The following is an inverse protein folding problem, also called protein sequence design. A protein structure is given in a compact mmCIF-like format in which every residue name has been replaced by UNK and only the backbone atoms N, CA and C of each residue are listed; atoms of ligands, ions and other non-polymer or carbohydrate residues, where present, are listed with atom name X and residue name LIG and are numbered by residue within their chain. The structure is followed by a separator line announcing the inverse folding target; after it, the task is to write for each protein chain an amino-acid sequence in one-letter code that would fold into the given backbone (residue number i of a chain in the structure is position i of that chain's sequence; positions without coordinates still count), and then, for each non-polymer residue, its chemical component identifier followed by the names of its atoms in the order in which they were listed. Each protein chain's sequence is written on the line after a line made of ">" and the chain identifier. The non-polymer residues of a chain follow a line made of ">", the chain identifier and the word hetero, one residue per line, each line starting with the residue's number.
data_IF_723749171008
#
_entry.id   IF_723749171008
#
_cell.length_a   1.000
_cell.length_b   1.000
_cell.length_c   1.000
_cell.angle_alpha   90.00
_cell.angle_beta   90.00
_cell.angle_gamma   90.00
#
_symmetry.space_group_name_H-M   'P 1'
#
loop_
_entity.id
_entity.type
_entity.pdbx_description
1 polymer ?
#
# COMPACT_ATOMS: atom_id res chain seq x y z
N UNK A 1 14.71 -2.04 -16.52
CA UNK A 1 15.69 -1.34 -16.50
C UNK A 1 16.21 -1.16 -15.10
N UNK A 2 17.56 -1.36 -14.41
CA UNK A 2 18.17 -1.98 -13.36
C UNK A 2 17.44 -0.40 -12.16
N UNK A 3 16.91 -1.68 -11.18
CA UNK A 3 16.87 -0.17 -10.28
C UNK A 3 17.52 0.04 -9.49
N UNK A 4 18.38 1.40 -9.24
CA UNK A 4 19.41 1.73 -8.68
C UNK A 4 19.10 1.76 -6.94
N UNK A 5 20.16 1.67 -6.28
CA UNK A 5 20.49 1.85 -4.89
C UNK A 5 19.48 2.49 -4.24
N UNK A 6 19.83 3.85 -5.03
CA UNK A 6 19.14 4.86 -4.04
C UNK A 6 17.54 5.03 -4.02
N UNK A 7 17.03 4.53 -5.06
CA UNK A 7 15.39 4.21 -5.73
C UNK A 7 14.70 3.07 -4.58
N UNK A 8 15.91 1.60 -4.32
CA UNK A 8 15.72 1.25 -2.92
C UNK A 8 15.20 1.70 -2.00
N UNK A 9 16.05 2.04 -1.70
CA UNK A 9 16.72 2.95 -0.13
C UNK A 9 15.54 4.01 -0.23
N UNK A 10 15.02 4.70 -0.81
CA UNK A 10 13.72 5.45 -1.14
C UNK A 10 12.38 4.77 0.07
N UNK A 11 12.01 3.59 -0.86
CA UNK A 11 10.88 3.00 -0.63
C UNK A 11 11.02 2.81 0.88
N UNK A 12 12.26 2.12 1.37
CA UNK A 12 12.74 1.46 2.90
C UNK A 12 12.47 2.65 3.77
N UNK A 13 12.55 3.84 3.37
CA UNK A 13 12.33 5.03 4.09
C UNK A 13 10.94 5.44 4.33
N UNK A 14 10.39 5.25 3.70
CA UNK A 14 9.16 5.26 3.59
C UNK A 14 8.21 3.95 3.82
N UNK A 15 8.66 2.95 4.18
CA UNK A 15 8.16 1.91 4.68
C UNK A 15 7.41 2.19 5.82
N UNK A 16 6.09 1.80 6.29
CA UNK A 16 5.66 1.58 7.42
C UNK A 16 5.43 0.01 8.05
N UNK A 17 5.79 -0.32 8.94
CA UNK A 17 5.97 -2.07 9.44
C UNK A 17 4.40 -1.69 10.61
N UNK A 18 4.37 -2.86 10.97
CA UNK A 18 2.88 -3.55 11.55
C UNK A 18 2.91 -2.85 13.09
N UNK A 19 4.21 -2.90 13.49
CA UNK A 19 3.99 -2.48 14.54
C UNK A 19 4.15 -0.74 15.03
N UNK A 20 4.90 -0.40 13.97
CA UNK A 20 4.94 1.44 13.58
C UNK A 20 3.16 1.95 13.65
N UNK A 21 2.43 1.00 12.44
CA UNK A 21 1.14 1.41 12.52
C UNK A 21 0.43 1.10 13.89
N UNK A 22 0.39 -0.34 14.64
CA UNK A 22 0.20 0.15 15.79
C UNK A 22 -0.28 0.96 16.87
N UNK A 23 1.62 1.72 17.27
CA UNK A 23 1.81 2.81 17.49
C UNK A 23 1.37 3.74 17.18
N UNK A 24 1.01 4.39 16.38
CA UNK A 24 0.59 5.27 15.19
C UNK A 24 -1.10 5.65 15.25
N UNK A 25 -1.56 4.02 15.43
CA UNK A 25 -2.91 4.05 15.90
C UNK A 25 -3.57 4.82 17.01
N UNK A 26 -2.77 5.05 18.16
CA UNK A 26 -3.23 5.60 18.90
C UNK A 26 -3.05 7.04 18.90
N UNK A 27 -2.42 7.70 17.96
CA UNK A 27 -2.14 9.09 18.12
C UNK A 27 -3.58 10.04 17.51
N UNK A 28 -3.55 11.12 17.78
CA UNK A 28 -4.89 11.25 16.95
C UNK A 28 -5.15 12.19 15.79
N UNK A 29 -3.76 12.30 15.06
CA UNK A 29 -3.76 12.31 13.85
C UNK A 29 -2.96 11.11 13.12
N UNK A 30 -3.41 9.95 13.35
CA UNK A 30 -3.27 8.85 12.61
C UNK A 30 -3.84 8.85 10.96
N UNK A 31 -4.39 9.48 10.44
CA UNK A 31 -4.91 8.98 9.15
C UNK A 31 -3.79 10.29 8.52
N UNK A 32 -3.50 11.14 8.51
CA UNK A 32 -2.32 12.64 7.92
C UNK A 32 -1.53 11.58 8.25
N UNK A 33 -0.80 11.27 9.15
CA UNK A 33 0.79 10.64 9.15
C UNK A 33 1.06 9.19 8.52
N UNK A 34 0.16 9.06 8.02
CA UNK A 34 0.40 7.41 7.53
C UNK A 34 0.35 7.64 5.73
N UNK A 35 -0.68 8.69 4.93
CA UNK A 35 -0.73 8.74 3.77
C UNK A 35 0.47 9.18 3.04
N UNK A 36 1.10 8.15 1.72
CA UNK A 36 2.21 8.63 1.19
C UNK A 36 3.39 7.51 1.41
N UNK A 37 2.96 6.63 2.60
CA UNK A 37 3.57 5.64 3.28
C UNK A 37 3.72 4.17 2.53
N UNK A 38 4.77 3.24 2.29
CA UNK A 38 4.39 2.01 1.68
C UNK A 38 4.37 0.86 3.03
N UNK A 39 3.42 -0.07 2.25
CA UNK A 39 3.51 -1.21 3.03
C UNK A 39 3.66 -2.29 2.59
N UNK A 40 4.00 -3.62 3.49
CA UNK A 40 3.92 -4.52 2.97
C UNK A 40 2.83 -5.66 3.40
N UNK A 41 1.63 -6.19 2.49
CA UNK A 41 0.63 -6.63 2.89
C UNK A 41 0.50 -7.96 2.59
N UNK A 42 0.09 -8.69 3.45
CA UNK A 42 -0.34 -10.19 3.10
C UNK A 42 -1.54 -10.13 2.35
N UNK A 43 -1.64 -11.37 1.43
CA UNK A 43 -2.65 -11.86 0.88
C UNK A 43 -3.41 -12.76 1.55
N UNK A 44 -4.84 -12.64 0.97
CA UNK A 44 -6.12 -13.21 1.53
C UNK A 44 -6.00 -14.77 1.23
N UNK A 45 -5.53 -14.74 -0.09
CA UNK A 45 -5.67 -16.15 -0.21
C UNK A 45 -4.46 -17.30 -0.94
N UNK A 46 -3.25 -16.40 -0.32
CA UNK A 46 -2.02 -17.53 -0.29
C UNK A 46 -1.18 -16.40 0.99
N UNK A 47 -0.09 -17.27 1.26
CA UNK A 47 0.81 -16.45 2.31
C UNK A 47 1.83 -15.84 0.95
N UNK A 48 1.53 -15.47 0.06
CA UNK A 48 1.93 -14.25 -0.66
C UNK A 48 1.90 -12.73 0.31
N UNK A 49 2.97 -12.06 -0.20
CA UNK A 49 3.26 -10.31 -0.16
C UNK A 49 2.96 -9.96 -1.07
N UNK A 50 2.57 -8.49 -1.04
CA UNK A 50 2.72 -7.38 -2.00
C UNK A 50 3.01 -5.70 -1.64
N UNK A 51 3.25 -5.25 -1.98
CA UNK A 51 3.34 -4.10 -1.76
C UNK A 51 2.19 -2.77 -2.09
N UNK A 52 1.95 -2.05 -1.13
CA UNK A 52 0.84 -1.07 -1.75
C UNK A 52 1.22 0.41 -0.93
N UNK A 53 0.80 1.20 -1.35
CA UNK A 53 0.44 2.59 -1.13
C UNK A 53 -0.33 2.81 -0.13
N UNK A 54 -0.35 3.58 0.94
CA UNK A 54 -1.03 4.23 2.21
C UNK A 54 -2.16 5.27 0.90
N UNK A 55 -3.26 5.47 0.76
CA UNK A 55 -3.93 6.84 0.28
C UNK A 55 -4.92 7.17 1.37
N UNK A 56 -4.97 6.39 2.63
CA UNK A 56 -5.77 6.65 3.59
C UNK A 56 -6.04 6.00 4.93
N UNK A 57 -7.00 6.42 5.66
CA UNK A 57 -7.95 5.68 6.44
C UNK A 57 -9.34 5.67 6.80
N UNK A 58 -9.89 4.74 6.76
CA UNK A 58 -11.57 4.73 7.24
C UNK A 58 -11.66 3.75 8.61
N UNK A 59 -12.73 3.93 9.00
CA UNK A 59 -13.39 3.86 10.09
C UNK A 59 -14.23 2.31 9.38
N UNK A 60 -14.17 1.09 10.11
CA UNK A 60 -15.03 -0.26 9.54
C UNK A 60 -15.25 -0.68 11.32
N UNK A 61 -15.56 -2.27 10.86
CA UNK A 61 -16.48 -3.06 12.16
C UNK A 61 -14.73 -3.02 13.03
N UNK A 62 -14.86 -3.14 14.73
CA UNK A 62 -13.82 -3.23 15.17
C UNK A 62 -13.07 -4.81 15.29
N UNK A 63 -12.01 -4.61 15.58
CA UNK A 63 -11.27 -5.54 15.78
C UNK A 63 -10.00 -5.02 16.43
N UNK A 64 -8.87 -6.15 17.04
CA UNK A 64 -8.20 -6.50 17.84
C UNK A 64 -6.57 -6.14 17.50
N UNK A 65 -5.96 -5.29 18.27
CA UNK A 65 -4.65 -5.40 17.72
C UNK A 65 -3.44 -5.33 19.03
N UNK A 66 -2.49 -5.35 19.31
CA UNK A 66 -1.43 -5.66 20.67
C UNK A 66 -1.77 -4.15 21.16
N UNK A 67 -1.70 -4.13 22.15
CA UNK A 67 -2.25 -2.63 22.83
C UNK A 67 -3.71 -1.72 22.74
N UNK A 68 -4.21 -2.62 21.58
CA UNK A 68 -5.54 -1.47 21.47
C UNK A 68 -6.53 -2.82 21.12
N UNK A 69 -7.44 -2.67 22.40
CA UNK A 69 -8.69 -3.49 22.84
C UNK A 69 -10.15 -3.69 21.11
N UNK A 70 -9.89 -2.10 20.95
CA UNK A 70 -10.72 -2.00 19.95
C UNK A 70 -10.42 -0.63 18.88
N UNK A 71 -9.86 -1.11 18.02
CA UNK A 71 -9.29 -0.59 17.02
C UNK A 71 -10.78 -0.85 16.04
N UNK A 72 -10.78 0.45 15.58
CA UNK A 72 -11.86 0.71 14.05
C UNK A 72 -11.35 1.18 12.84
N UNK A 73 -9.88 1.29 12.80
CA UNK A 73 -9.21 2.12 12.03
C UNK A 73 -8.82 0.77 11.19
N UNK A 74 -9.07 1.22 9.64
CA UNK A 74 -8.97 0.81 8.52
C UNK A 74 -8.22 1.31 7.57
N UNK A 75 -6.90 0.26 7.21
CA UNK A 75 -6.23 1.44 6.06
C UNK A 75 -6.47 1.19 4.58
N UNK A 76 -6.57 2.37 3.72
CA UNK A 76 -7.00 2.43 2.39
C UNK A 76 -5.75 1.99 1.58
N UNK A 77 -5.98 1.41 0.80
CA UNK A 77 -4.09 0.71 0.11
C UNK A 77 -4.70 0.91 -1.82
N UNK A 78 -3.41 1.53 -2.31
CA UNK A 78 -3.95 1.54 -3.46
C UNK A 78 -2.79 0.13 -3.76
N UNK A 79 -2.84 -0.73 -4.57
CA UNK A 79 -2.14 -2.02 -5.34
C UNK A 79 -2.08 -2.02 -6.65
N UNK A 80 -2.17 -1.76 -7.76
CA UNK A 80 -2.00 -1.89 -8.80
C UNK A 80 -2.10 -3.51 -9.44
N UNK A 81 -3.54 -3.71 -9.69
CA UNK A 81 -4.09 -2.66 -10.75
C UNK A 81 -5.79 -2.94 -9.71
N UNK A 82 -5.60 -3.05 -8.15
CA UNK A 82 -6.72 -2.75 -7.48
C UNK A 82 -6.39 -1.20 -6.71
N UNK A 83 -7.24 -0.50 -7.27
CA UNK A 83 -6.79 1.16 -6.05
C UNK A 83 -8.10 0.70 -5.13
N UNK A 84 -8.04 1.67 -3.96
CA UNK A 84 -9.10 1.81 -3.18
C UNK A 84 -9.11 0.64 -1.99
N UNK A 85 -8.19 -0.89 -2.23
CA UNK A 85 -8.12 -1.63 -1.44
C UNK A 85 -8.56 -1.53 0.34
N UNK A 86 -9.69 -1.62 1.24
CA UNK A 86 -10.04 -1.82 2.60
C UNK A 86 -8.80 -2.91 3.48
N UNK A 87 -8.21 -2.94 3.96
CA UNK A 87 -7.42 -3.31 4.65
C UNK A 87 -7.24 -3.50 6.31
N UNK A 88 -7.12 -4.16 7.06
CA UNK A 88 -6.80 -4.41 8.38
C UNK A 88 -5.44 -4.00 8.91
N UNK A 89 -4.79 -3.29 10.04
CA UNK A 89 -3.79 -3.28 10.51
C UNK A 89 -3.08 -4.46 10.69
N UNK A 90 -3.85 -5.66 11.29
CA UNK A 90 -3.24 -7.04 11.33
C UNK A 90 -2.60 -7.69 10.20
N UNK A 91 -3.08 -7.03 9.49
CA UNK A 91 -2.54 -7.87 7.73
C UNK A 91 -1.33 -7.42 7.08
N UNK A 92 -0.73 -6.16 7.83
CA UNK A 92 0.50 -5.91 7.36
C UNK A 92 1.57 -6.42 7.94
N UNK A 93 2.54 -6.73 7.15
CA UNK A 93 4.06 -7.31 7.74
C UNK A 93 5.26 -6.37 8.25
N UNK A 94 5.58 -6.66 9.12
CA UNK A 94 6.43 -5.90 9.85
C UNK A 94 8.24 -6.57 9.06
N UNK A 95 8.01 -7.55 8.13
CA UNK A 95 9.40 -7.91 7.07
C UNK A 95 9.51 -6.40 5.85
N UNK A 96 10.74 -6.36 5.97
CA UNK A 96 11.18 -5.21 4.83
C UNK A 96 10.83 -5.73 3.48
N UNK A 97 10.55 -4.69 2.58
CA UNK A 97 10.12 -4.64 1.16
C UNK A 97 11.07 -5.25 0.46
N UNK A 98 11.05 -6.20 -0.46
CA UNK A 98 12.44 -6.90 -1.31
C UNK A 98 12.31 -5.77 -2.67
N UNK A 99 13.12 -5.84 -3.40
CA UNK A 99 13.53 -5.22 -4.41
C UNK A 99 12.59 -5.80 -5.17
N UNK A 100 12.49 -7.27 -5.26
CA UNK A 100 11.94 -7.63 -6.72
C UNK A 100 10.07 -8.08 -6.15
N UNK A 101 9.62 -7.39 -5.22
CA UNK A 101 8.24 -6.96 -4.96
C UNK A 101 8.04 -5.55 -5.62
N UNK A 102 9.23 -4.61 -5.22
CA UNK A 102 9.19 -3.11 -5.94
C UNK A 102 8.76 -3.05 -7.35
N UNK A 103 10.12 -4.03 -7.93
CA UNK A 103 9.70 -4.21 -9.57
C UNK A 103 8.59 -4.62 -10.32
N UNK A 104 8.03 -5.37 -9.47
CA UNK A 104 6.49 -6.33 -9.87
C UNK A 104 5.93 -5.01 -9.40
N UNK A 105 5.70 -3.92 -8.14
CA UNK A 105 4.58 -3.14 -8.28
C UNK A 105 4.87 -2.24 -9.31
N UNK A 106 6.06 -1.11 -9.64
CA UNK A 106 6.29 -0.11 -10.47
C UNK A 106 6.15 -0.87 -11.81
N UNK A 107 6.22 -2.08 -12.31
CA UNK A 107 5.78 -2.95 -13.56
C UNK A 107 4.59 -2.80 -13.91
N UNK A 108 3.58 -3.49 -13.00
CA UNK A 108 1.97 -3.21 -12.69
C UNK A 108 1.63 -1.94 -12.72
N UNK A 109 1.98 -0.76 -11.91
CA UNK A 109 1.95 0.64 -12.34
C UNK A 109 1.97 1.18 -13.77
N UNK A 110 3.41 0.83 -14.64
CA UNK A 110 3.25 1.06 -15.91
C UNK A 110 2.33 0.71 -17.13
N UNK A 111 1.91 -0.55 -16.75
CA UNK A 111 1.19 -1.40 -17.35
C UNK A 111 -0.24 -0.31 -17.25
N UNK A 112 -0.66 -0.05 -15.81
CA UNK A 112 -2.09 0.72 -16.25
C UNK A 112 -1.94 1.84 -16.71
N UNK A 113 -0.58 2.85 -16.72
CA UNK A 113 -0.01 3.77 -17.14
C UNK A 113 -0.44 3.96 -18.76
N UNK A 114 0.35 3.00 -19.33
CA UNK A 114 -0.02 2.50 -20.83
C UNK A 114 -1.18 2.24 -21.32
N UNK A 115 -1.81 1.47 -20.44
CA UNK A 115 -3.62 0.76 -20.87
C UNK A 115 -4.35 1.95 -20.96
N UNK A 116 -3.94 3.27 -19.63
CA UNK A 116 -5.36 4.27 -19.69
C UNK A 116 -4.70 5.33 -21.58
N UNK A 117 -3.33 5.41 -20.84
CA UNK A 117 -2.74 6.72 -22.79
C UNK A 117 -3.15 6.10 -23.44
N UNK A 118 -3.63 4.51 -24.03
CA UNK A 118 -3.93 3.69 -25.18
C UNK A 118 -5.44 4.39 -25.61
N UNK A 119 -6.04 4.42 -24.50
CA UNK A 119 -8.06 4.02 -24.19
C UNK A 119 -8.24 5.53 -24.63
N UNK A 120 -7.05 6.75 -24.22
CA UNK A 120 -6.98 8.33 -24.79
C UNK A 120 -7.16 8.19 -25.85
N UNK A 121 -6.54 7.88 -26.54
CA UNK A 121 -5.47 7.59 -28.07
C UNK A 121 -6.42 7.01 -29.18
N UNK A 122 -7.29 5.87 -28.30
CA UNK A 122 -8.09 5.26 -29.38
C UNK A 122 -9.92 6.08 -29.40
N UNK A 123 -10.15 7.21 -28.04
CA UNK A 123 -11.20 8.04 -28.28
C UNK A 123 -11.16 9.35 -29.18
N UNK A 124 -9.63 9.60 -29.09
CA UNK A 124 -9.64 10.94 -29.90
C UNK A 124 -9.27 10.40 -31.59
N UNK A 125 -8.51 9.25 -31.59
CA UNK A 125 -8.73 8.72 -33.08
C UNK A 125 -10.61 8.79 -33.80
N UNK A 126 -10.78 8.34 -33.21
CA UNK A 126 -12.48 8.15 -33.11
C UNK A 126 -13.41 9.85 -33.70
N UNK A 127 -12.72 10.69 -32.83
CA UNK A 127 -13.54 12.48 -33.16
C UNK A 127 -13.25 12.80 -34.33
#
# INVERSE_FOLDING_TARGET
>A
ASMSSDHLANYLKLQLTKDELIKMAKAPAFAENIVGFYVKVYSDSDDSTSVALIEGMRMGRPYSLPDIKFCTKYLLLSQPPFPNITCRITKISNETITKDEIERWEASLAILQLSSSHKLDVQEAKR
#
